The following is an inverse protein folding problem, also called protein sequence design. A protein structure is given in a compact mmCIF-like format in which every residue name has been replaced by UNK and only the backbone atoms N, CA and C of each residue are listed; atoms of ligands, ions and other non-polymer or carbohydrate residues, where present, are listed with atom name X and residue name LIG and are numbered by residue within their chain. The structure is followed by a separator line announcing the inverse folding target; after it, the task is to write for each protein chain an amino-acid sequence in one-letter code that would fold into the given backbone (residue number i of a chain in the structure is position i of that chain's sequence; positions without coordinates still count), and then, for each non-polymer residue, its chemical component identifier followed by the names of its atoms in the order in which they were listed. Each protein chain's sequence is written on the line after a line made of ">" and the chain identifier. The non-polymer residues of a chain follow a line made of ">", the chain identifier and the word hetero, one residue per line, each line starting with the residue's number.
data_IF_523715553493
#
_entry.id   IF_523715553493
#
_cell.length_a   1.000
_cell.length_b   1.000
_cell.length_c   1.000
_cell.angle_alpha   90.00
_cell.angle_beta   90.00
_cell.angle_gamma   90.00
#
_symmetry.space_group_name_H-M   'P 1'
#
loop_
_entity.id
_entity.type
_entity.pdbx_description
1 polymer ?
#
# COMPACT_ATOMS: atom_id res chain seq x y z
N UNK A 1 11.23 1.83 -63.00
CA UNK A 1 9.55 1.82 -62.65
C UNK A 1 9.49 0.75 -61.20
N UNK A 2 8.21 1.65 -60.81
CA UNK A 2 7.44 1.28 -59.99
C UNK A 2 7.88 0.19 -58.57
N UNK A 3 7.87 0.33 -57.70
CA UNK A 3 7.88 0.03 -56.18
C UNK A 3 6.01 -0.31 -55.74
N UNK A 4 6.00 -1.82 -55.52
CA UNK A 4 4.79 -1.98 -55.43
C UNK A 4 4.50 -1.32 -53.88
N UNK A 5 3.23 -0.89 -54.08
CA UNK A 5 2.38 0.33 -53.13
C UNK A 5 1.60 -0.76 -51.96
N UNK A 6 2.45 -0.91 -50.71
CA UNK A 6 1.87 -1.18 -49.54
C UNK A 6 0.36 -0.92 -49.57
N UNK A 7 -0.08 -1.43 -49.17
CA UNK A 7 -2.07 -1.37 -49.03
C UNK A 7 -1.92 -1.25 -47.53
N UNK A 8 -2.43 0.19 -47.58
CA UNK A 8 -2.64 0.47 -45.68
C UNK A 8 -4.50 0.25 -45.25
N UNK A 9 -4.08 -1.21 -44.66
CA UNK A 9 -5.65 -1.38 -44.09
C UNK A 9 -6.04 -0.55 -43.48
N UNK A 10 -7.13 0.17 -43.56
CA UNK A 10 -7.98 1.23 -42.98
C UNK A 10 -7.91 0.88 -41.29
N UNK A 11 -7.68 2.18 -39.98
CA UNK A 11 -6.99 1.78 -38.85
C UNK A 11 -8.80 1.66 -38.05
N UNK A 12 -9.09 0.88 -38.14
CA UNK A 12 -10.81 0.19 -37.22
C UNK A 12 -9.86 0.99 -36.21
N UNK A 13 -11.41 1.92 -35.92
CA UNK A 13 -11.53 2.89 -34.61
C UNK A 13 -11.89 2.45 -33.85
N UNK A 14 -10.98 2.20 -32.29
CA UNK A 14 -10.53 1.51 -31.47
C UNK A 14 -12.12 1.53 -30.89
N UNK A 15 -12.73 0.71 -30.53
CA UNK A 15 -13.94 0.54 -29.93
C UNK A 15 -14.98 1.66 -28.91
N UNK A 16 -16.07 2.32 -28.73
CA UNK A 16 -16.07 3.33 -27.89
C UNK A 16 -15.48 2.96 -26.22
N UNK A 17 -14.17 3.53 -25.63
CA UNK A 17 -13.48 3.44 -24.95
C UNK A 17 -14.49 3.91 -23.44
N UNK A 18 -15.68 3.15 -23.02
CA UNK A 18 -16.37 2.68 -21.80
C UNK A 18 -15.47 4.06 -20.98
N UNK A 19 -16.02 4.84 -20.27
CA UNK A 19 -15.66 5.52 -19.03
C UNK A 19 -14.37 5.21 -18.42
N UNK A 20 -13.63 5.78 -18.41
CA UNK A 20 -12.55 5.43 -17.77
C UNK A 20 -12.49 5.67 -15.90
N UNK A 21 -12.76 4.29 -15.74
CA UNK A 21 -12.72 4.43 -14.25
C UNK A 21 -11.38 5.08 -13.28
N UNK A 22 -11.21 6.47 -12.82
CA UNK A 22 -10.14 6.57 -12.87
C UNK A 22 -10.58 6.76 -10.75
N UNK A 23 -11.20 5.55 -10.58
CA UNK A 23 -11.42 5.25 -9.33
C UNK A 23 -9.87 4.47 -8.73
N UNK A 24 -9.40 4.97 -7.58
CA UNK A 24 -8.50 4.60 -7.06
C UNK A 24 -7.97 2.92 -6.10
N UNK A 25 -7.38 2.08 -6.15
CA UNK A 25 -8.05 0.91 -5.58
C UNK A 25 -7.38 1.49 -3.76
N UNK A 26 -8.22 0.15 -2.98
CA UNK A 26 -7.88 0.80 -1.94
C UNK A 26 -7.06 -0.24 -1.50
N UNK A 27 -6.42 0.01 0.10
CA UNK A 27 -5.51 -1.23 0.30
C UNK A 27 -5.66 -2.73 0.39
N UNK A 28 -7.08 -2.88 0.85
CA UNK A 28 -7.87 -4.22 0.81
C UNK A 28 -7.81 -4.52 -0.92
N UNK A 29 -8.21 -3.91 -1.79
CA UNK A 29 -8.41 -4.08 -3.06
C UNK A 29 -7.30 -4.40 -3.82
N UNK A 30 -5.90 -3.47 -2.99
CA UNK A 30 -4.54 -3.97 -3.54
C UNK A 30 -4.01 -5.62 -3.11
N UNK A 31 -4.31 -6.12 -1.92
CA UNK A 31 -4.13 -7.28 -1.10
C UNK A 31 -4.87 -8.21 -2.09
N UNK A 32 -6.15 -7.98 -2.43
CA UNK A 32 -7.15 -8.72 -3.35
C UNK A 32 -6.57 -9.37 -4.45
N UNK A 33 -5.86 -8.59 -4.96
CA UNK A 33 -5.00 -8.63 -6.55
C UNK A 33 -3.75 -9.39 -6.50
N UNK A 34 -2.82 -8.96 -5.25
CA UNK A 34 -1.44 -9.71 -5.20
C UNK A 34 -2.27 -11.01 -4.44
N UNK A 35 -2.78 -11.81 -3.31
CA UNK A 35 -3.30 -12.92 -2.71
C UNK A 35 -4.22 -13.30 -3.97
N UNK A 36 -4.94 -13.24 -4.85
CA UNK A 36 -5.37 -13.72 -6.09
C UNK A 36 -4.58 -14.22 -7.07
N UNK A 37 -3.49 -12.89 -7.40
CA UNK A 37 -2.46 -13.57 -8.65
C UNK A 37 -1.72 -14.25 -8.37
N UNK A 38 -0.91 -14.41 -6.99
CA UNK A 38 0.45 -14.89 -6.42
C UNK A 38 -0.11 -16.37 -5.18
N UNK A 39 -0.81 -15.52 -4.15
CA UNK A 39 -0.97 -16.83 -3.33
C UNK A 39 -2.00 -18.11 -3.58
N UNK A 40 -3.03 -17.57 -3.89
CA UNK A 40 -4.53 -18.47 -4.07
C UNK A 40 -3.82 -19.98 -4.83
N UNK A 41 -3.22 -20.04 -5.78
CA UNK A 41 -3.27 -21.37 -6.07
C UNK A 41 -1.52 -21.50 -6.08
N UNK A 42 -0.74 -22.45 -6.36
CA UNK A 42 0.86 -23.19 -6.96
C UNK A 42 1.39 -21.95 -7.67
N UNK A 43 0.34 -22.00 -8.35
CA UNK A 43 0.73 -21.03 -9.80
C UNK A 43 -0.09 -19.51 -9.80
N UNK A 44 0.32 -18.93 -10.72
CA UNK A 44 -0.20 -17.37 -10.81
C UNK A 44 -1.23 -17.58 -11.60
N UNK A 45 -2.41 -16.86 -11.24
CA UNK A 45 -4.24 -17.15 -11.40
C UNK A 45 -3.83 -16.16 -12.78
N UNK A 46 -4.51 -16.74 -14.04
CA UNK A 46 -4.88 -15.84 -15.26
C UNK A 46 -5.65 -14.69 -14.63
N UNK A 47 -5.33 -13.51 -15.56
CA UNK A 47 -5.59 -12.33 -15.22
C UNK A 47 -7.26 -11.91 -15.31
N UNK A 48 -8.35 -12.91 -16.55
CA UNK A 48 -9.68 -13.03 -16.03
C UNK A 48 -10.32 -13.79 -14.83
N UNK A 49 -9.65 -15.19 -14.71
CA UNK A 49 -10.11 -14.93 -13.28
C UNK A 49 -9.71 -14.04 -12.22
N UNK A 50 -8.86 -13.19 -11.99
CA UNK A 50 -8.55 -12.29 -10.85
C UNK A 50 -9.70 -11.35 -11.42
N UNK A 51 -9.94 -11.00 -12.23
CA UNK A 51 -11.14 -9.94 -12.56
C UNK A 51 -12.14 -10.42 -12.55
N UNK A 52 -12.87 -11.38 -12.16
CA UNK A 52 -13.89 -12.07 -12.43
C UNK A 52 -14.35 -12.48 -11.21
N UNK A 53 -13.13 -12.71 -10.50
CA UNK A 53 -13.80 -12.50 -8.89
C UNK A 53 -13.02 -11.67 -7.85
N UNK A 54 -12.66 -10.46 -8.61
CA UNK A 54 -12.52 -9.08 -7.96
C UNK A 54 -13.65 -8.74 -8.39
N UNK A 55 -14.67 -8.89 -9.53
CA UNK A 55 -15.60 -7.76 -9.56
C UNK A 55 -17.09 -8.67 -9.23
N UNK A 56 -16.93 -9.78 -8.79
CA UNK A 56 -17.57 -10.80 -7.83
C UNK A 56 -17.48 -10.01 -6.29
N UNK A 57 -15.99 -9.76 -5.85
CA UNK A 57 -16.14 -9.37 -4.40
C UNK A 57 -16.09 -8.34 -3.92
N UNK A 58 -15.88 -6.84 -4.77
CA UNK A 58 -16.26 -5.80 -4.89
C UNK A 58 -17.17 -4.91 -4.75
N UNK A 59 -17.79 -4.66 -4.45
CA UNK A 59 -18.96 -3.56 -4.71
C UNK A 59 -18.28 -2.48 -5.33
N UNK A 60 -19.06 -1.75 -6.88
CA UNK A 60 -18.19 -0.68 -7.13
C UNK A 60 -18.33 -0.69 -8.75
N UNK A 61 -17.44 0.39 -9.84
CA UNK A 61 -17.44 -0.16 -11.19
C UNK A 61 -16.60 -1.00 -11.22
N UNK A 62 -16.92 -1.80 -12.43
CA UNK A 62 -16.39 -2.58 -12.32
C UNK A 62 -15.15 -2.44 -12.89
N UNK A 63 -14.06 -3.14 -12.98
CA UNK A 63 -13.05 -3.69 -13.23
C UNK A 63 -12.37 -3.83 -14.75
N UNK A 64 -11.35 -3.71 -15.72
CA UNK A 64 -10.64 -4.63 -16.88
C UNK A 64 -9.60 -4.87 -16.14
N UNK A 65 -9.18 -6.09 -16.66
CA UNK A 65 -7.66 -5.92 -16.37
C UNK A 65 -6.88 -5.44 -16.32
N UNK A 66 -6.68 -4.85 -17.67
CA UNK A 66 -5.89 -3.62 -17.51
C UNK A 66 -5.93 -2.54 -16.29
N UNK A 67 -7.11 -2.48 -16.01
CA UNK A 67 -6.85 -1.87 -14.67
C UNK A 67 -6.41 -2.73 -13.47
N UNK A 68 -6.86 -3.65 -13.44
CA UNK A 68 -5.95 -4.47 -12.28
C UNK A 68 -4.79 -5.33 -12.77
N UNK A 69 -4.04 -5.18 -13.65
CA UNK A 69 -2.59 -5.10 -13.71
C UNK A 69 -2.18 -4.13 -13.87
N UNK A 70 -2.80 -2.85 -14.09
CA UNK A 70 -1.94 -1.31 -13.83
C UNK A 70 -1.73 -1.21 -12.31
N UNK A 71 -2.44 -1.63 -11.52
CA UNK A 71 -2.50 -1.51 -10.16
C UNK A 71 -1.78 -2.60 -9.53
N UNK A 72 -1.39 -3.93 -10.30
CA UNK A 72 -0.21 -5.18 -9.98
C UNK A 72 1.17 -4.29 -10.26
N UNK A 73 1.60 -3.93 -11.55
CA UNK A 73 2.34 -3.68 -12.10
C UNK A 73 2.87 -2.09 -11.87
N UNK A 74 2.12 -1.49 -11.98
CA UNK A 74 2.43 0.16 -11.79
C UNK A 74 3.33 0.82 -10.61
N UNK A 75 3.28 0.20 -9.51
CA UNK A 75 3.88 0.52 -8.35
C UNK A 75 5.26 -0.20 -7.83
N UNK A 76 6.05 0.12 -7.51
CA UNK A 76 7.24 -0.50 -7.00
C UNK A 76 6.54 -1.01 -5.51
N UNK A 77 6.83 -2.28 -5.61
CA UNK A 77 5.75 -3.50 -4.23
C UNK A 77 6.89 -3.02 -3.35
N UNK A 78 6.53 -1.82 -2.30
CA UNK A 78 6.97 -1.98 -0.71
C UNK A 78 6.90 -2.67 0.03
N UNK A 79 7.95 -3.35 -0.13
CA UNK A 79 8.08 -4.92 0.44
C UNK A 79 8.82 -4.56 1.98
N UNK A 80 7.90 -4.88 2.68
CA UNK A 80 8.44 -4.39 4.43
C UNK A 80 9.42 -5.53 4.49
N UNK A 81 10.88 -4.89 5.04
CA UNK A 81 11.69 -5.59 5.35
C UNK A 81 11.79 -6.16 6.79
N UNK A 82 11.64 -7.39 6.92
CA UNK A 82 11.60 -8.07 7.72
C UNK A 82 13.15 -9.17 8.21
N UNK A 83 12.84 -9.68 9.89
CA UNK A 83 13.94 -10.36 10.46
C UNK A 83 13.96 -11.80 9.76
N UNK A 84 15.07 -12.84 10.71
CA UNK A 84 14.96 -14.19 9.89
C UNK A 84 14.01 -15.06 10.59
N UNK A 85 13.30 -14.15 11.53
CA UNK A 85 11.54 -14.91 12.64
C UNK A 85 10.67 -14.36 11.42
N UNK A 86 10.93 -13.63 10.40
CA UNK A 86 9.66 -12.98 9.85
C UNK A 86 9.20 -11.89 10.08
N UNK A 87 9.51 -11.20 11.39
CA UNK A 87 9.03 -10.13 11.80
C UNK A 87 9.82 -8.45 11.20
N UNK A 88 8.86 -7.51 11.82
CA UNK A 88 8.82 -5.90 11.10
C UNK A 88 10.64 -5.52 11.46
N UNK A 89 10.78 -5.27 10.60
CA UNK A 89 12.17 -4.32 11.15
C UNK A 89 11.47 -2.63 11.07
N UNK A 90 11.95 -2.12 11.74
CA UNK A 90 11.42 -0.92 12.26
C UNK A 90 13.02 0.15 11.87
N UNK A 91 12.79 1.98 11.47
CA UNK A 91 13.27 2.89 11.54
C UNK A 91 13.44 3.46 13.27
N UNK A 92 14.50 4.29 12.92
CA UNK A 92 14.42 5.79 14.41
C UNK A 92 13.29 6.34 14.44
N UNK A 93 12.03 6.70 13.63
CA UNK A 93 10.95 7.06 13.78
C UNK A 93 10.06 6.35 14.02
N UNK A 94 10.29 4.88 14.38
CA UNK A 94 9.12 3.83 14.52
C UNK A 94 8.51 3.37 13.27
N UNK A 95 9.19 3.54 11.72
CA UNK A 95 8.07 3.12 10.94
C UNK A 95 8.89 2.30 10.41
N UNK A 96 8.05 1.42 10.09
CA UNK A 96 8.17 -0.24 8.73
C UNK A 96 9.08 0.35 7.64
N UNK A 97 10.63 -0.42 8.01
CA UNK A 97 11.22 0.10 6.73
C UNK A 97 10.82 -1.16 5.61
N UNK A 98 11.16 -0.39 4.26
CA UNK A 98 10.65 -0.85 3.52
C UNK A 98 11.54 -1.05 2.06
N UNK A 99 11.63 -1.93 1.55
CA UNK A 99 12.23 -1.92 0.40
C UNK A 99 11.38 -1.54 -1.02
N UNK A 100 11.81 -1.29 -1.97
CA UNK A 100 11.23 -1.10 -3.16
C UNK A 100 11.34 -2.20 -4.38
N UNK A 101 10.62 -3.06 -4.70
CA UNK A 101 11.32 -3.84 -5.23
C UNK A 101 9.92 -3.89 -6.99
N UNK A 102 10.70 -3.59 -7.88
CA UNK A 102 9.79 -3.44 -9.57
C UNK A 102 9.58 -5.15 -9.67
N UNK A 103 8.29 -5.07 -9.67
CA UNK A 103 7.51 -6.49 -10.09
C UNK A 103 7.95 -7.05 -11.30
N UNK A 104 8.42 -6.00 -12.33
CA UNK A 104 9.08 -6.65 -13.30
C UNK A 104 9.89 -6.78 -13.42
N UNK A 105 10.70 -6.87 -12.71
CA UNK A 105 12.11 -7.63 -12.66
C UNK A 105 12.55 -8.77 -11.41
N UNK A 106 11.58 -8.86 -10.95
CA UNK A 106 11.54 -9.90 -9.79
C UNK A 106 11.31 -11.17 -10.74
N UNK A 107 12.65 -12.07 -10.21
CA UNK A 107 12.47 -13.49 -11.15
C UNK A 107 11.52 -14.33 -10.73
N UNK A 108 10.92 -15.83 -10.56
CA UNK A 108 9.82 -16.21 -11.10
C UNK A 108 10.17 -16.59 -9.64
N UNK A 109 10.89 -16.87 -8.59
CA UNK A 109 11.71 -17.21 -6.91
C UNK A 109 10.78 -15.93 -6.23
N UNK A 110 11.21 -14.90 -6.46
CA UNK A 110 10.63 -13.46 -5.89
C UNK A 110 9.09 -13.07 -6.01
N UNK A 111 8.68 -13.51 -7.26
CA UNK A 111 7.33 -13.69 -7.35
C UNK A 111 6.40 -14.05 -6.42
N UNK A 112 6.57 -14.79 -5.59
CA UNK A 112 5.80 -15.12 -4.33
C UNK A 112 6.07 -14.38 -3.27
N UNK A 113 7.45 -13.74 -2.89
CA UNK A 113 7.49 -12.45 -2.10
C UNK A 113 6.54 -11.47 -2.16
N UNK A 114 6.41 -11.63 -3.43
CA UNK A 114 5.59 -10.16 -3.34
C UNK A 114 3.84 -10.64 -2.80
N UNK A 115 3.65 -11.48 -2.31
CA UNK A 115 2.18 -12.33 -2.70
C UNK A 115 1.83 -11.47 -1.13
N UNK A 116 0.22 -11.19 -1.42
CA UNK A 116 0.23 -10.71 -0.23
C UNK A 116 0.31 -11.26 1.37
N UNK A 117 0.34 -12.69 1.27
CA UNK A 117 0.92 -13.60 2.49
C UNK A 117 2.06 -13.37 3.12
N UNK A 118 2.79 -13.23 2.00
CA UNK A 118 5.05 -12.95 2.37
C UNK A 118 4.93 -11.08 3.52
N UNK A 119 4.60 -10.36 2.45
CA UNK A 119 4.40 -8.97 2.73
C UNK A 119 3.61 -8.28 3.63
N UNK A 120 2.31 -9.12 3.98
CA UNK A 120 1.42 -8.27 4.97
C UNK A 120 0.52 -9.59 5.21
N UNK A 121 0.88 -10.48 6.08
CA UNK A 121 0.52 -11.92 6.69
C UNK A 121 -0.75 -11.64 7.53
N UNK A 122 -0.58 -9.74 8.38
CA UNK A 122 -1.36 -9.25 9.39
C UNK A 122 -2.52 -8.89 9.13
N UNK A 123 -2.67 -8.37 7.79
CA UNK A 123 -3.91 -7.88 6.68
C UNK A 123 -4.62 -9.47 6.30
N UNK A 124 -4.22 -10.40 5.98
CA UNK A 124 -4.36 -11.70 5.55
C UNK A 124 -5.28 -12.22 6.56
N UNK A 125 -4.97 -12.75 7.96
CA UNK A 125 -5.52 -13.17 8.62
C UNK A 125 -7.19 -12.38 8.75
N UNK A 126 -7.49 -11.55 8.64
CA UNK A 126 -8.62 -10.65 8.92
C UNK A 126 -9.53 -11.00 7.76
N UNK A 127 -8.86 -10.58 6.34
CA UNK A 127 -10.10 -10.55 5.63
C UNK A 127 -10.46 -11.42 5.11
N UNK A 128 -12.05 -11.51 4.56
CA UNK A 128 -13.06 -12.41 4.08
C UNK A 128 -12.64 -13.47 2.97
N UNK A 129 -12.03 -13.22 2.17
CA UNK A 129 -11.86 -13.86 1.11
C UNK A 129 -10.39 -15.07 0.98
N UNK A 130 -9.66 -14.35 1.93
CA UNK A 130 -8.43 -15.62 2.58
C UNK A 130 -8.95 -16.87 2.72
N UNK A 131 -8.43 -17.89 2.03
CA UNK A 131 -8.92 -18.69 2.79
C UNK A 131 -8.72 -19.35 4.23
N UNK A 132 -9.52 -20.22 4.72
CA UNK A 132 -9.12 -20.48 6.43
C UNK A 132 -7.90 -21.35 6.28
N UNK A 133 -7.13 -21.83 5.11
CA UNK A 133 -6.15 -22.63 5.36
C UNK A 133 -4.91 -21.63 5.16
N UNK A 134 -4.85 -21.01 4.54
CA UNK A 134 -3.75 -19.55 4.17
C UNK A 134 -4.02 -18.74 5.37
N UNK A 135 -4.82 -18.55 5.80
CA UNK A 135 -5.06 -17.91 7.33
C UNK A 135 -4.55 -18.81 8.72
N UNK A 136 -4.73 -20.08 8.66
CA UNK A 136 -3.56 -20.76 9.73
C UNK A 136 -2.43 -21.23 9.23
N UNK A 137 -1.63 -20.65 7.66
CA UNK A 137 -0.39 -20.82 7.68
C UNK A 137 0.34 -19.51 7.97
N UNK A 138 -0.38 -18.55 8.31
CA UNK A 138 0.32 -17.43 8.36
C UNK A 138 -0.57 -16.65 9.77
N UNK A 139 -1.07 -17.55 10.55
CA UNK A 139 -1.84 -16.76 11.92
C UNK A 139 -1.16 -16.31 12.57
N UNK A 140 0.39 -17.25 13.19
CA UNK A 140 1.60 -16.90 13.93
C UNK A 140 1.95 -15.20 13.88
N UNK A 141 2.68 -15.48 12.65
CA UNK A 141 3.55 -14.31 12.09
C UNK A 141 2.42 -12.75 11.79
N UNK A 142 1.65 -13.29 11.43
CA UNK A 142 0.36 -11.65 11.64
C UNK A 142 -0.39 -11.30 12.64
N UNK A 143 -0.70 -12.07 13.71
CA UNK A 143 -0.50 -11.58 15.31
C UNK A 143 0.63 -11.39 15.73
N UNK A 144 1.78 -11.71 15.37
CA UNK A 144 2.75 -11.03 16.02
C UNK A 144 3.53 -9.79 15.52
N UNK A 145 3.02 -9.40 14.06
CA UNK A 145 3.62 -7.82 13.63
C UNK A 145 2.27 -7.12 13.89
N UNK A 146 0.84 -7.44 13.60
CA UNK A 146 0.08 -6.57 14.23
C UNK A 146 0.72 -6.21 15.68
N UNK A 147 0.61 -7.13 16.76
CA UNK A 147 1.38 -6.53 17.90
C UNK A 147 2.75 -5.74 17.89
N UNK A 148 3.46 -5.97 16.49
CA UNK A 148 4.23 -5.02 16.69
C UNK A 148 3.93 -3.21 15.73
N UNK A 149 3.17 -3.55 15.16
CA UNK A 149 2.26 -2.50 14.76
C UNK A 149 1.61 -1.36 15.21
N UNK A 150 0.69 -2.16 16.23
CA UNK A 150 0.05 -1.56 17.38
C UNK A 150 1.19 -0.90 18.61
N UNK A 151 2.43 -1.44 18.99
CA UNK A 151 3.34 -1.04 19.72
C UNK A 151 4.21 0.04 19.16
N UNK A 152 4.21 0.38 17.72
CA UNK A 152 5.05 1.23 17.23
C UNK A 152 3.81 2.47 17.18
N UNK A 153 2.44 2.41 16.56
CA UNK A 153 1.99 3.16 16.74
C UNK A 153 1.64 4.20 18.14
N UNK A 154 1.58 3.48 19.05
CA UNK A 154 1.52 3.48 20.51
C UNK A 154 3.33 4.77 20.98
N UNK A 155 4.25 4.26 20.31
CA UNK A 155 5.22 4.91 20.36
C UNK A 155 5.63 5.93 19.74
N UNK A 156 5.25 6.25 18.43
CA UNK A 156 4.58 7.06 17.56
C UNK A 156 3.43 8.39 18.58
N UNK A 157 2.85 7.72 18.76
CA UNK A 157 2.07 8.89 19.29
C UNK A 157 2.57 9.34 20.82
N UNK A 158 3.15 8.27 21.41
CA UNK A 158 3.98 9.29 23.03
C UNK A 158 4.99 10.52 22.43
N UNK A 159 5.43 10.30 21.65
CA UNK A 159 6.64 10.86 20.63
C UNK A 159 5.92 12.21 20.08
N UNK A 160 4.62 12.32 19.63
CA UNK A 160 4.18 13.23 19.26
C UNK A 160 3.78 13.90 20.27
N UNK A 161 3.06 13.63 21.31
CA UNK A 161 2.37 14.24 22.60
C UNK A 161 3.11 14.60 23.17
N UNK A 162 4.94 14.46 23.21
CA UNK A 162 5.70 14.94 24.04
C UNK A 162 6.39 16.08 23.11
N UNK A 163 6.19 15.99 21.97
CA UNK A 163 6.86 17.23 21.19
C UNK A 163 5.93 18.18 21.12
N UNK A 164 4.21 18.15 20.85
CA UNK A 164 3.72 19.08 20.88
C UNK A 164 3.24 19.66 22.64
N UNK A 165 3.52 19.22 23.35
CA UNK A 165 3.66 19.93 24.99
C UNK A 165 5.13 20.65 25.49
N UNK A 166 5.82 20.01 24.26
CA UNK A 166 7.76 21.33 24.16
C UNK A 166 6.88 22.65 23.26
N UNK A 167 6.49 22.28 22.47
CA UNK A 167 5.92 23.49 21.70
C UNK A 167 5.21 24.56 22.20
N UNK A 168 4.39 23.82 23.09
CA UNK A 168 3.23 25.05 23.75
C UNK A 168 4.19 25.43 24.75
N UNK A 169 5.41 25.01 25.33
CA UNK A 169 6.33 25.16 26.51
C UNK A 169 6.89 26.47 26.02
N UNK A 170 7.01 26.36 24.75
CA UNK A 170 8.26 27.25 24.14
C UNK A 170 7.45 28.53 23.82
N UNK A 171 6.01 28.44 23.23
CA UNK A 171 5.53 29.52 22.85
C UNK A 171 5.34 30.20 24.28
N UNK A 172 5.08 29.44 25.26
CA UNK A 172 4.53 30.32 26.43
C UNK A 172 6.08 31.34 27.34
N UNK A 173 7.11 30.74 26.98
CA UNK A 173 8.22 31.75 26.75
C UNK A 173 9.05 32.78 26.55
N UNK A 174 8.19 32.61 25.15
CA UNK A 174 8.16 33.76 23.77
C UNK A 174 7.17 34.66 24.16
N UNK A 175 6.57 34.75 24.61
CA UNK A 175 5.77 36.14 24.70
C UNK A 175 6.54 37.09 25.16
N UNK A 176 6.35 38.09 24.42
CA UNK A 176 7.19 39.46 24.65
C UNK A 176 6.73 40.10 26.06
N UNK A 177 7.15 40.35 27.53
CA UNK A 177 6.72 40.76 28.11
C UNK A 177 6.37 42.32 28.03
N UNK A 178 5.51 42.55 27.90
CA UNK A 178 4.91 44.53 27.78
C UNK A 178 6.06 45.23 28.64
N UNK A 179 6.19 45.94 28.33
CA UNK A 179 7.08 46.96 28.69
C UNK A 179 6.28 48.04 29.59
N UNK A 180 6.27 48.13 30.72
CA UNK A 180 5.26 48.60 31.58
C UNK A 180 6.08 50.15 31.35
N UNK A 181 6.29 50.83 30.60
CA UNK A 181 6.30 52.40 30.40
C UNK A 181 5.28 53.02 31.36
N UNK A 182 5.21 53.21 32.47
CA UNK A 182 4.91 54.34 33.70
C UNK A 182 5.67 55.51 33.40
N UNK A 183 4.73 56.68 32.24
CA UNK A 183 5.42 57.78 31.82
C UNK A 183 4.42 58.29 33.57
N UNK A 184 5.43 58.59 34.61
CA UNK A 184 5.00 59.33 35.52
C UNK A 184 5.45 60.94 35.07
N UNK A 185 4.47 61.48 34.22
CA UNK A 185 4.44 62.95 34.51
C UNK A 185 4.12 63.56 35.66
N UNK A 186 4.92 64.35 36.17
CA UNK A 186 5.46 65.75 37.48
C UNK A 186 5.00 67.01 36.09
N UNK A 187 3.37 67.45 36.68
CA UNK A 187 3.80 68.79 36.80
C UNK A 187 2.40 69.44 37.61
#
# INVERSE_FOLDING_TARGET
>A
MSSPHRIQKPKRNPPARGTRCNVKYTIEQKDFIDYWRIDRHDRETPWDDVNREYNAQFKGPLRRNGGLQSAYYRENKKIPVTDAQGLLVFDEFDEVKTIELPVRDAKARLIKSIGLLSTHPERAIHYSWVSKEHKRKVWRIGHERQAQLDASMQRQRRRAEMEARLARGQEQHSAPVADDCAVRSRL
#
